data_IF_469264524605
#
_entry.id   IF_469264524605
#
_cell.length_a   1.000
_cell.length_b   1.000
_cell.length_c   1.000
_cell.angle_alpha   90.00
_cell.angle_beta   90.00
_cell.angle_gamma   90.00
#
_symmetry.space_group_name_H-M   'P 1'
#
loop_
_entity.id
_entity.type
_entity.pdbx_description
1 polymer ?
#
# COMPACT_ATOMS: atom_id res chain seq x y z
N UNK A 1 -3.40 5.47 -9.35
CA UNK A 1 -1.90 3.99 -9.86
C UNK A 1 -0.70 4.97 -9.09
N UNK A 2 -0.60 5.65 -9.39
CA UNK A 2 0.63 6.04 -8.88
C UNK A 2 0.24 7.21 -7.43
N UNK A 3 0.67 7.49 -6.43
CA UNK A 3 0.23 7.95 -5.78
C UNK A 3 2.15 9.09 -5.38
N UNK A 4 1.90 9.78 -4.40
CA UNK A 4 2.81 10.91 -4.27
C UNK A 4 3.20 10.58 -2.65
N UNK A 5 3.79 10.46 -2.02
CA UNK A 5 4.26 9.86 -0.31
C UNK A 5 4.30 11.36 0.15
N UNK A 6 3.51 11.57 1.19
CA UNK A 6 3.21 13.31 2.02
C UNK A 6 4.49 13.52 2.31
N UNK A 7 5.39 12.22 3.39
CA UNK A 7 5.79 13.12 4.00
C UNK A 7 7.49 12.55 3.38
N UNK A 8 7.38 11.86 2.12
CA UNK A 8 8.97 11.86 1.35
C UNK A 8 8.48 12.22 0.40
N UNK A 9 7.51 12.58 -0.29
CA UNK A 9 7.57 13.06 -1.96
C UNK A 9 7.74 11.77 -3.04
N UNK A 10 8.04 10.51 -2.50
CA UNK A 10 8.73 10.20 -3.36
C UNK A 10 7.29 8.88 -4.25
N UNK A 11 7.71 8.64 -5.59
CA UNK A 11 6.30 8.04 -5.84
C UNK A 11 6.20 6.81 -5.77
N UNK A 12 5.31 6.36 -5.09
CA UNK A 12 4.76 4.99 -5.12
C UNK A 12 3.52 4.31 -5.97
N UNK A 13 3.62 2.92 -6.16
CA UNK A 13 2.39 2.42 -6.68
C UNK A 13 1.18 1.70 -5.58
N UNK A 14 0.24 2.38 -5.81
CA UNK A 14 -1.02 2.12 -5.20
C UNK A 14 -1.50 1.03 -5.92
N UNK A 15 -1.38 -0.46 -5.74
CA UNK A 15 -2.51 -1.77 -6.18
C UNK A 15 -2.61 -2.31 -4.63
N UNK A 16 -2.90 -3.65 -5.14
CA UNK A 16 -3.13 -5.04 -4.82
C UNK A 16 -4.50 -5.35 -4.41
N UNK A 17 -4.74 -6.89 -3.58
CA UNK A 17 -5.42 -7.35 -3.97
C UNK A 17 -6.81 -6.78 -3.47
N UNK A 18 -7.11 -5.66 -3.26
CA UNK A 18 -8.51 -4.84 -3.23
C UNK A 18 -9.07 -4.14 -4.65
N UNK A 19 -7.78 -4.17 -5.62
CA UNK A 19 -8.05 -3.46 -7.06
C UNK A 19 -9.08 -4.04 -7.80
N UNK A 20 -9.83 -3.61 -8.60
CA UNK A 20 -10.93 -4.26 -9.61
C UNK A 20 -10.90 -3.81 -10.87
N UNK A 21 -10.53 -2.63 -10.96
CA UNK A 21 -10.32 -2.00 -12.33
C UNK A 21 -9.38 -0.87 -12.78
N UNK A 22 -8.99 -0.61 -13.93
CA UNK A 22 -8.49 0.58 -14.38
C UNK A 22 -9.86 1.21 -15.14
N UNK A 23 -10.13 2.82 -14.50
CA UNK A 23 -11.00 3.76 -15.07
C UNK A 23 -10.59 3.79 -16.48
N UNK A 24 -11.74 3.65 -17.04
CA UNK A 24 -11.60 3.90 -19.10
C UNK A 24 -10.77 2.94 -19.70
N UNK A 25 -10.74 1.71 -18.66
CA UNK A 25 -9.83 0.52 -20.13
C UNK A 25 -10.76 -0.52 -19.36
N UNK A 26 -11.22 -1.59 -20.59
CA UNK A 26 -12.09 -2.88 -20.83
C UNK A 26 -11.07 -3.36 -19.63
N UNK A 27 -12.42 -4.54 -19.44
CA UNK A 27 -11.92 -5.46 -18.01
C UNK A 27 -10.69 -6.31 -18.98
N UNK A 28 -10.46 -6.97 -19.55
CA UNK A 28 -9.13 -7.27 -20.17
C UNK A 28 -8.36 -6.92 -19.93
N UNK A 29 -7.99 -5.44 -20.69
CA UNK A 29 -6.79 -4.73 -20.25
C UNK A 29 -6.79 -4.34 -18.89
N UNK A 30 -7.54 -4.19 -17.98
CA UNK A 30 -7.25 -3.79 -16.90
C UNK A 30 -6.05 -4.99 -15.92
N UNK A 31 -7.08 -6.34 -16.50
CA UNK A 31 -6.07 -7.75 -15.74
C UNK A 31 -4.81 -7.51 -16.01
N UNK A 32 -4.77 -7.78 -17.84
CA UNK A 32 -3.51 -7.65 -18.15
C UNK A 32 -2.69 -6.21 -18.04
N UNK A 33 -2.84 -5.39 -18.09
CA UNK A 33 -2.06 -4.66 -16.88
C UNK A 33 -1.35 -4.67 -15.51
N UNK A 34 -2.74 -4.76 -14.47
CA UNK A 34 -2.61 -5.27 -13.22
C UNK A 34 -1.54 -6.14 -13.28
N UNK A 35 -1.88 -7.71 -13.76
CA UNK A 35 -0.62 -8.38 -13.54
C UNK A 35 0.88 -8.17 -13.86
N UNK A 36 1.26 -7.27 -15.09
CA UNK A 36 2.42 -6.46 -15.47
C UNK A 36 3.16 -6.07 -13.99
N UNK A 37 2.21 -4.86 -13.59
CA UNK A 37 2.64 -3.99 -12.30
C UNK A 37 2.73 -4.67 -11.17
N UNK A 38 1.76 -5.86 -10.97
CA UNK A 38 2.03 -6.99 -9.80
C UNK A 38 3.34 -7.56 -9.85
N UNK A 39 3.44 -8.12 -11.32
CA UNK A 39 4.88 -8.79 -11.23
C UNK A 39 6.20 -7.84 -11.19
N UNK A 40 6.09 -6.85 -11.07
CA UNK A 40 7.08 -5.69 -11.20
C UNK A 40 6.84 -5.73 -9.15
N UNK A 41 6.14 -5.41 -8.83
CA UNK A 41 5.89 -4.68 -7.40
C UNK A 41 6.46 -6.16 -6.71
N UNK A 42 6.23 -7.18 -6.78
CA UNK A 42 6.36 -8.64 -5.94
C UNK A 42 7.54 -9.40 -6.40
N UNK A 43 8.72 -8.77 -7.27
CA UNK A 43 9.80 -9.28 -7.92
C UNK A 43 10.93 -9.32 -6.66
N UNK A 44 11.22 -10.47 -6.14
CA UNK A 44 12.00 -11.01 -4.96
C UNK A 44 13.39 -10.12 -4.59
N UNK A 45 13.94 -9.44 -5.55
CA UNK A 45 14.60 -8.05 -5.93
C UNK A 45 13.76 -6.75 -4.81
N UNK A 46 12.94 -6.66 -4.77
CA UNK A 46 12.07 -5.39 -4.34
C UNK A 46 11.39 -5.63 -2.92
N UNK A 47 11.54 -7.52 -2.75
CA UNK A 47 10.89 -8.07 -1.05
C UNK A 47 11.92 -8.12 -0.34
N UNK A 48 11.19 -8.18 0.79
CA UNK A 48 12.42 -8.74 2.89
C UNK A 48 10.74 -9.67 3.29
N UNK A 49 11.73 -10.99 3.14
CA UNK A 49 11.13 -11.86 3.94
C UNK A 49 11.43 -11.75 5.66
N UNK A 50 10.77 -11.92 6.22
CA UNK A 50 10.89 -12.32 7.90
C UNK A 50 10.09 -13.78 8.25
N UNK A 51 11.29 -14.49 9.40
CA UNK A 51 10.73 -15.47 10.16
C UNK A 51 11.09 -14.79 11.55
N UNK A 52 9.36 -15.08 11.80
CA UNK A 52 8.78 -14.54 13.40
C UNK A 52 9.73 -15.55 14.37
N UNK A 53 10.05 -14.73 15.45
CA UNK A 53 10.27 -15.44 16.56
C UNK A 53 9.31 -15.00 17.78
N UNK A 54 9.64 -14.82 18.82
CA UNK A 54 8.43 -14.23 19.99
C UNK A 54 9.48 -13.11 20.12
N UNK A 55 8.60 -12.14 20.36
CA UNK A 55 9.00 -10.56 20.95
C UNK A 55 9.97 -9.86 19.56
N UNK A 56 9.60 -10.06 18.36
CA UNK A 56 9.70 -10.07 17.08
C UNK A 56 8.84 -8.59 17.30
N UNK A 57 9.16 -7.26 16.32
CA UNK A 57 8.36 -6.25 16.17
C UNK A 57 8.73 -5.83 14.63
N UNK A 58 7.70 -5.94 14.09
CA UNK A 58 7.51 -5.33 12.41
C UNK A 58 6.90 -4.29 12.39
N UNK A 59 7.30 -2.90 11.99
CA UNK A 59 7.14 -1.60 11.53
C UNK A 59 7.09 -1.17 9.83
N UNK A 60 6.30 -1.55 9.46
CA UNK A 60 6.04 -1.06 7.80
C UNK A 60 5.30 0.00 7.88
N UNK A 61 5.88 0.88 6.29
CA UNK A 61 4.93 1.99 5.75
C UNK A 61 4.22 1.45 4.79
N UNK A 62 2.68 1.90 5.25
CA UNK A 62 1.35 1.11 4.01
C UNK A 62 1.30 1.98 2.92
N UNK A 63 2.03 3.00 2.87
CA UNK A 63 2.12 4.36 1.81
C UNK A 63 2.90 3.66 0.46
N UNK A 64 4.01 2.78 0.99
CA UNK A 64 5.28 2.53 0.28
C UNK A 64 5.30 1.04 0.33
N UNK A 65 4.44 -0.04 0.70
CA UNK A 65 4.54 -1.24 0.76
C UNK A 65 3.33 -1.96 0.84
N UNK A 66 3.37 -3.35 0.06
CA UNK A 66 2.55 -4.55 0.06
C UNK A 66 3.21 -5.07 1.24
N UNK A 67 2.12 -6.10 1.81
CA UNK A 67 2.56 -7.50 2.21
C UNK A 67 2.14 -8.83 1.93
N UNK A 68 2.68 -10.01 2.32
CA UNK A 68 1.55 -11.41 2.02
C UNK A 68 2.30 -12.04 3.52
N UNK A 69 1.51 -12.60 3.96
CA UNK A 69 1.18 -13.45 5.37
C UNK A 69 1.49 -14.76 4.19
N UNK A 70 2.51 -15.42 4.49
CA UNK A 70 3.15 -16.80 3.77
C UNK A 70 2.29 -17.87 4.47
N UNK A 71 1.26 -19.08 3.88
CA UNK A 71 0.74 -20.02 4.58
C UNK A 71 1.28 -21.36 4.60
N UNK A 72 3.01 -21.35 5.46
CA UNK A 72 3.85 -22.34 4.65
C UNK A 72 3.40 -23.14 6.21
N UNK A 73 2.72 -23.51 7.16
CA UNK A 73 3.14 -24.07 8.41
C UNK A 73 1.99 -24.85 8.65
N UNK A 74 1.30 -25.23 7.37
CA UNK A 74 0.36 -26.50 7.52
C UNK A 74 -1.10 -25.94 8.71
N UNK A 75 -1.19 -26.76 9.48
CA UNK A 75 -2.66 -26.86 10.14
C UNK A 75 -2.06 -25.99 11.61
N UNK A 76 -0.57 -25.59 11.78
CA UNK A 76 -0.68 -25.24 12.71
C UNK A 76 -0.95 -23.51 13.18
N UNK A 77 -1.66 -23.27 14.50
CA UNK A 77 -1.97 -21.69 14.64
C UNK A 77 -0.55 -20.91 14.50
N UNK A 78 -1.07 -20.05 13.91
CA UNK A 78 -0.37 -18.93 13.78
C UNK A 78 -1.23 -17.45 14.05
N UNK A 79 -0.46 -16.26 15.64
CA UNK A 79 -1.25 -15.27 15.69
C UNK A 79 -0.19 -14.46 15.87
N UNK A 80 -0.44 -13.13 15.73
CA UNK A 80 0.28 -11.98 15.03
C UNK A 80 -1.07 -10.49 15.80
N UNK A 81 -0.46 -9.77 16.75
CA UNK A 81 -1.44 -8.17 17.05
C UNK A 81 -0.79 -7.13 15.75
N UNK A 82 -1.72 -6.53 15.31
CA UNK A 82 -1.48 -5.40 14.81
C UNK A 82 -2.46 -4.35 15.18
N UNK A 83 -1.46 -3.35 14.74
CA UNK A 83 -1.77 -1.63 15.46
C UNK A 83 -1.69 -0.90 13.94
N UNK A 84 -2.77 -0.33 13.70
CA UNK A 84 -2.43 0.75 12.21
C UNK A 84 -2.30 2.11 12.40
N UNK A 85 -2.16 2.79 12.25
CA UNK A 85 -2.07 4.39 12.39
C UNK A 85 -2.81 5.01 11.09
N UNK A 86 -3.50 6.41 11.51
CA UNK A 86 -4.01 6.67 10.63
C UNK A 86 -3.30 7.27 9.47
N UNK A 87 -4.19 7.49 8.32
CA UNK A 87 -3.15 7.92 6.85
C UNK A 87 -3.81 9.23 6.43
N UNK A 88 -3.31 10.12 5.24
CA UNK A 88 -4.21 10.52 4.40
C UNK A 88 -5.22 10.12 3.11
N UNK A 89 -5.72 11.28 2.72
CA UNK A 89 -5.93 10.79 1.38
C UNK A 89 -4.77 10.87 0.53
N UNK A 90 -4.72 9.86 -0.80
CA UNK A 90 -3.66 9.48 -1.57
C UNK A 90 -3.90 10.72 -2.98
N UNK A 91 -2.37 11.25 -2.59
CA UNK A 91 -2.39 12.37 -4.10
C UNK A 91 -2.01 11.90 -5.20
N UNK A 92 -2.64 12.16 -6.73
CA UNK A 92 -2.12 11.72 -7.55
C UNK A 92 -0.60 13.09 -8.17
N UNK A 93 0.10 12.56 -9.15
CA UNK A 93 1.08 13.58 -9.48
C UNK A 93 0.92 14.91 -10.13
N UNK A 94 -0.06 14.72 -10.31
CA UNK A 94 -0.76 16.27 -10.72
C UNK A 94 -1.72 16.57 -9.17
N UNK A 95 -1.27 16.48 -8.25
CA UNK A 95 -2.27 16.94 -7.42
C UNK A 95 -3.61 16.49 -7.21
N UNK A 96 -4.37 16.02 -7.54
CA UNK A 96 -5.97 15.46 -7.60
C UNK A 96 -5.83 14.31 -6.44
N UNK A 97 -6.52 14.48 -5.64
CA UNK A 97 -7.42 13.46 -4.58
C UNK A 97 -8.07 12.38 -5.18
N UNK A 98 -7.95 11.03 -4.37
CA UNK A 98 -9.01 10.17 -4.55
C UNK A 98 -10.23 10.12 -4.44
N UNK A 99 -11.00 9.75 -4.85
CA UNK A 99 -12.65 9.92 -5.24
C UNK A 99 -12.67 9.18 -4.52
N UNK A 100 -14.26 9.24 -3.49
CA UNK A 100 -14.98 7.89 -2.96
C UNK A 100 -16.64 8.00 -3.44
N UNK A 101 -16.30 6.84 -4.06
CA UNK A 101 -17.55 6.25 -4.67
C UNK A 101 -18.78 5.84 -4.16
N UNK A 102 -18.18 4.67 -3.29
CA UNK A 102 -19.48 4.46 -2.08
C UNK A 102 -18.71 4.48 -0.69
N UNK A 103 -19.77 4.90 0.66
CA UNK A 103 -18.91 4.44 2.03
C UNK A 103 -18.45 5.49 2.75
N UNK A 104 -17.93 5.30 3.75
CA UNK A 104 -18.17 6.52 4.68
C UNK A 104 -16.97 5.92 5.74
N UNK A 105 -15.53 6.34 5.95
CA UNK A 105 -14.58 6.04 7.00
C UNK A 105 -14.21 7.12 8.15
N UNK A 106 -15.15 8.02 8.57
CA UNK A 106 -15.46 8.75 9.82
C UNK A 106 -15.24 8.34 11.02
N UNK A 107 -16.08 7.04 10.84
CA UNK A 107 -15.91 6.29 11.71
C UNK A 107 -14.55 5.35 12.54
N UNK A 108 -14.16 4.76 11.32
CA UNK A 108 -12.70 4.17 11.20
C UNK A 108 -11.55 5.25 11.70
N UNK A 109 -11.18 6.21 10.98
CA UNK A 109 -10.16 7.26 11.48
C UNK A 109 -10.43 8.71 11.56
N UNK A 110 -9.83 9.45 11.91
CA UNK A 110 -9.46 10.62 11.24
C UNK A 110 -8.56 10.43 9.78
N UNK A 111 -8.65 11.76 9.33
CA UNK A 111 -7.50 12.15 8.14
C UNK A 111 -6.76 12.46 8.77
N UNK A 112 -5.29 12.02 8.70
CA UNK A 112 -3.77 12.65 8.63
C UNK A 112 -3.49 13.93 8.46
N UNK A 113 -3.20 14.71 9.01
CA UNK A 113 -1.74 15.97 8.54
C UNK A 113 -0.60 14.95 8.87
N UNK A 114 0.06 15.05 7.61
CA UNK A 114 1.09 14.44 7.78
C UNK A 114 2.62 15.65 7.08
N UNK A 115 3.15 15.61 7.70
CA UNK A 115 4.76 16.67 7.48
C UNK A 115 5.69 16.32 6.79
N UNK A 116 6.11 17.02 5.31
CA UNK A 116 7.43 16.69 4.90
C UNK A 116 8.44 16.49 5.82
N UNK A 117 9.26 15.13 5.23
CA UNK A 117 10.35 14.73 6.16
C UNK A 117 11.52 15.81 5.77
N UNK A 118 12.58 16.50 6.24
CA UNK A 118 13.84 17.05 6.29
C UNK A 118 14.69 15.97 5.90
N UNK A 119 15.17 16.43 4.39
CA UNK A 119 15.87 15.51 4.01
C UNK A 119 15.65 15.12 2.46
N UNK A 120 14.53 14.53 2.50
CA UNK A 120 14.00 14.49 1.37
C UNK A 120 13.47 15.54 0.58
N UNK A 121 14.52 15.16 -0.93
CA UNK A 121 14.49 16.66 -2.00
C UNK A 121 13.00 16.74 -2.46
N UNK A 122 12.66 18.17 -2.61
CA UNK A 122 11.44 18.36 -3.20
C UNK A 122 12.64 18.61 -4.41
N UNK A 123 12.05 17.30 -5.52
CA UNK A 123 12.15 17.23 -6.83
C UNK A 123 11.09 17.83 -7.81
#
# INVERSE_FOLDING_TARGET
>A
MVRIHPATGEKTLLLGHFFKEFVGLKPSESVALYQILQARIIKLENTVRWNWSAGDLAIWDNQATQHYGIADYGTQARSVHRVTLAGDVPVDVHGEQSRILQGDAAEYSIIADIDRLPGFAAN
#
